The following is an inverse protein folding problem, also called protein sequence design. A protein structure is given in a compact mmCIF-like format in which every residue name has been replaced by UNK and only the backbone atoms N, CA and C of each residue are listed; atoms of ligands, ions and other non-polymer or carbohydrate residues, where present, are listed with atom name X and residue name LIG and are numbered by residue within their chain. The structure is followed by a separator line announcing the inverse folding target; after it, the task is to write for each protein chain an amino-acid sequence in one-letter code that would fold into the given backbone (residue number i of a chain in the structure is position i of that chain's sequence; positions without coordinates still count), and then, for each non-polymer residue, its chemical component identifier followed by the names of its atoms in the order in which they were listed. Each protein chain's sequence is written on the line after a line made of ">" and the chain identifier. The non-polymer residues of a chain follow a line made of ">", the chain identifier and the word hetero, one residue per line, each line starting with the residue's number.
data_IF_396361744567
#
_entry.id   IF_396361744567
#
_cell.length_a   1.000
_cell.length_b   1.000
_cell.length_c   1.000
_cell.angle_alpha   90.00
_cell.angle_beta   90.00
_cell.angle_gamma   90.00
#
_symmetry.space_group_name_H-M   'P 1'
#
loop_
_entity.id
_entity.type
_entity.pdbx_description
1 polymer ?
#
# COMPACT_ATOMS: atom_id res chain seq x y z
N UNK A 1 -31.18 -0.83 -16.89
CA UNK A 1 -29.99 -0.48 -16.90
C UNK A 1 -28.97 -0.05 -15.81
N UNK A 2 -28.10 -0.63 -15.37
CA UNK A 2 -27.32 -0.85 -14.39
C UNK A 2 -26.67 0.03 -15.11
N UNK A 3 -26.04 1.15 -13.97
CA UNK A 3 -25.49 2.58 -14.73
C UNK A 3 -23.52 1.90 -14.05
N UNK A 4 -22.87 2.06 -14.96
CA UNK A 4 -21.46 1.59 -14.79
C UNK A 4 -21.21 2.73 -13.85
N UNK A 5 -21.09 2.49 -12.43
CA UNK A 5 -20.03 3.83 -11.85
C UNK A 5 -19.06 3.51 -11.43
N UNK A 6 -17.85 4.75 -11.51
CA UNK A 6 -16.71 4.33 -11.32
C UNK A 6 -16.15 3.22 -9.79
N UNK A 7 -15.84 2.33 -9.94
CA UNK A 7 -15.53 1.29 -8.93
C UNK A 7 -15.16 1.93 -7.36
N UNK A 8 -13.44 2.61 -7.50
CA UNK A 8 -13.02 3.21 -6.51
C UNK A 8 -11.91 4.38 -6.55
N UNK A 9 -11.24 4.60 -5.85
CA UNK A 9 -9.86 5.36 -5.56
C UNK A 9 -9.00 3.89 -5.48
N UNK A 10 -7.94 3.63 -6.10
CA UNK A 10 -6.97 2.80 -6.08
C UNK A 10 -6.13 3.61 -5.69
N UNK A 11 -4.97 3.11 -4.27
CA UNK A 11 -3.61 3.64 -4.17
C UNK A 11 -2.70 2.54 -4.36
N UNK A 12 -1.28 2.88 -5.14
CA UNK A 12 0.12 2.40 -5.54
C UNK A 12 0.65 2.81 -4.86
N UNK A 13 1.39 2.14 -3.78
CA UNK A 13 2.29 2.57 -3.21
C UNK A 13 3.97 2.12 -3.42
N UNK A 14 4.74 2.48 -3.36
CA UNK A 14 6.09 2.50 -3.48
C UNK A 14 7.49 3.36 -2.77
N UNK A 15 7.86 2.20 -2.04
CA UNK A 15 9.17 2.84 -1.29
C UNK A 15 10.25 3.47 -2.23
N UNK A 16 10.57 5.03 -1.70
CA UNK A 16 11.26 6.07 -2.38
C UNK A 16 12.56 5.89 -2.00
N UNK A 17 13.27 5.21 -3.30
CA UNK A 17 14.94 4.62 -3.28
C UNK A 17 15.49 6.25 -3.46
N UNK A 18 16.26 6.57 -2.40
CA UNK A 18 16.97 8.05 -1.70
C UNK A 18 18.59 8.06 -2.77
N UNK A 19 19.10 6.88 -3.24
CA UNK A 19 20.14 6.44 -3.82
C UNK A 19 20.31 7.21 -4.75
N UNK A 20 21.58 8.39 -4.64
CA UNK A 20 22.29 8.98 -5.49
C UNK A 20 21.68 10.51 -5.11
N UNK A 21 20.34 10.69 -4.72
CA UNK A 21 20.14 11.91 -4.55
C UNK A 21 20.82 12.97 -3.98
N UNK A 22 21.36 14.60 -4.31
CA UNK A 22 22.51 15.17 -4.07
C UNK A 22 22.88 15.50 -2.61
N UNK A 23 20.81 15.38 -2.02
CA UNK A 23 20.67 15.74 -0.87
C UNK A 23 19.42 14.86 -0.25
N UNK A 24 19.46 14.05 0.28
CA UNK A 24 18.56 13.15 0.87
C UNK A 24 17.91 13.68 1.57
N UNK A 25 16.22 13.20 1.43
CA UNK A 25 15.19 13.89 2.76
C UNK A 25 15.64 12.99 4.03
N UNK A 26 15.75 13.33 4.69
CA UNK A 26 16.01 13.04 6.52
C UNK A 26 14.73 12.06 6.48
N UNK A 27 13.72 11.75 6.11
CA UNK A 27 12.71 11.17 6.22
C UNK A 27 12.64 9.77 5.40
N UNK A 28 11.92 8.31 5.54
CA UNK A 28 11.91 7.65 4.57
C UNK A 28 10.69 8.08 3.85
N UNK A 29 10.85 7.88 2.26
CA UNK A 29 9.46 8.27 1.67
C UNK A 29 9.06 7.47 0.91
N UNK A 30 7.27 6.86 0.80
CA UNK A 30 6.48 6.67 0.29
C UNK A 30 5.87 7.25 -0.83
N UNK A 31 5.88 6.82 -1.89
CA UNK A 31 5.22 7.30 -3.04
C UNK A 31 3.97 6.94 -3.23
N UNK A 32 2.56 7.49 -3.50
CA UNK A 32 1.83 7.05 -3.80
C UNK A 32 0.92 7.47 -4.88
N UNK A 33 0.83 6.44 -6.16
CA UNK A 33 0.36 6.48 -7.34
C UNK A 33 -1.32 6.61 -7.15
N UNK A 34 -1.93 7.45 -7.34
CA UNK A 34 -3.79 7.83 -7.09
C UNK A 34 -4.30 7.35 -8.26
N UNK A 35 -5.56 6.28 -8.27
CA UNK A 35 -5.64 5.97 -9.65
C UNK A 35 -7.81 6.37 -9.16
N UNK A 36 -7.80 6.54 -10.31
CA UNK A 36 -9.81 6.83 -10.38
C UNK A 36 -10.09 4.88 -10.90
N UNK A 37 -10.60 4.20 -10.15
CA UNK A 37 -11.01 2.71 -11.21
C UNK A 37 -12.56 2.46 -11.77
N UNK A 38 -12.52 2.20 -12.40
CA UNK A 38 -13.90 2.06 -13.58
C UNK A 38 -14.14 1.07 -14.10
N UNK A 39 -15.19 0.62 -14.41
CA UNK A 39 -16.11 -0.92 -14.32
C UNK A 39 -15.96 -1.31 -15.87
N UNK A 40 -15.53 0.07 -16.84
CA UNK A 40 -15.22 -0.13 -18.26
C UNK A 40 -13.82 0.53 -18.73
N UNK A 41 -13.01 -0.06 -19.09
CA UNK A 41 -12.16 0.14 -19.86
C UNK A 41 -12.05 0.85 -20.63
N UNK A 42 -13.02 1.30 -21.49
CA UNK A 42 -13.93 2.36 -22.03
C UNK A 42 -14.07 3.70 -21.83
N UNK A 43 -14.09 4.02 -20.84
CA UNK A 43 -14.83 5.10 -19.65
C UNK A 43 -13.44 5.93 -19.68
N UNK A 44 -14.19 7.29 -19.69
CA UNK A 44 -13.35 8.15 -20.25
C UNK A 44 -13.27 8.97 -19.33
N UNK A 45 -12.09 9.57 -18.07
CA UNK A 45 -12.03 10.64 -17.18
C UNK A 45 -11.55 12.17 -18.18
N UNK A 46 -12.35 13.11 -17.57
CA UNK A 46 -12.24 14.12 -18.35
C UNK A 46 -11.42 15.63 -17.51
N UNK A 47 -12.10 15.55 -16.42
CA UNK A 47 -11.90 16.39 -14.92
C UNK A 47 -11.53 15.70 -13.75
N UNK A 48 -10.82 16.33 -13.20
CA UNK A 48 -10.71 15.99 -11.60
C UNK A 48 -10.70 17.49 -11.06
N UNK A 49 -11.97 17.61 -10.18
CA UNK A 49 -12.72 19.19 -9.60
C UNK A 49 -12.69 19.60 -8.17
N UNK A 50 -12.44 20.38 -8.08
CA UNK A 50 -13.13 21.28 -6.98
C UNK A 50 -14.05 22.21 -6.81
N UNK A 51 -15.30 21.59 -6.17
CA UNK A 51 -16.32 23.04 -6.44
C UNK A 51 -17.01 23.34 -4.88
N UNK A 52 -17.49 24.28 -5.18
CA UNK A 52 -17.63 25.35 -3.73
C UNK A 52 -18.49 24.07 -2.35
N UNK A 53 -17.58 24.47 -1.23
CA UNK A 53 -18.58 23.90 -0.17
C UNK A 53 -19.85 23.21 -0.32
N UNK A 54 -20.15 22.11 -0.09
CA UNK A 54 -19.43 21.15 0.75
C UNK A 54 -18.19 19.80 -0.16
N UNK A 55 -18.05 20.62 -1.65
CA UNK A 55 -17.01 19.44 -2.66
C UNK A 55 -16.64 19.72 -2.60
N UNK A 56 -15.72 20.61 -1.57
CA UNK A 56 -14.04 20.86 -2.09
C UNK A 56 -13.44 19.57 -2.48
N UNK A 57 -12.11 19.44 -3.47
CA UNK A 57 -11.46 18.11 -3.76
C UNK A 57 -10.69 18.84 -2.66
N UNK A 58 -9.67 17.74 -1.79
CA UNK A 58 -9.02 17.81 -0.83
C UNK A 58 -7.78 16.87 -1.10
N UNK A 59 -6.64 17.01 -1.03
CA UNK A 59 -5.49 16.00 -1.14
C UNK A 59 -4.26 16.73 0.41
N UNK A 60 -4.31 15.45 1.41
CA UNK A 60 -3.91 15.34 1.80
C UNK A 60 -3.23 14.92 2.75
N UNK A 61 -2.14 14.87 3.60
CA UNK A 61 -1.62 13.52 4.32
C UNK A 61 -1.42 14.02 5.90
N UNK A 62 -1.02 13.28 6.67
CA UNK A 62 -1.23 13.27 8.23
C UNK A 62 0.67 13.14 8.64
N UNK A 63 1.03 13.58 7.37
CA UNK A 63 2.55 13.97 7.40
C UNK A 63 3.10 15.34 7.75
N UNK A 64 3.09 15.65 9.11
CA UNK A 64 3.73 16.78 9.77
C UNK A 64 4.45 17.72 8.51
N UNK A 65 5.28 17.06 8.18
CA UNK A 65 5.75 18.37 6.81
C UNK A 65 5.49 17.85 5.55
N UNK A 66 4.26 16.98 5.41
CA UNK A 66 3.20 17.75 4.37
C UNK A 66 4.27 16.45 3.20
N UNK A 67 3.63 16.66 2.18
CA UNK A 67 3.79 16.48 0.96
C UNK A 67 5.63 16.38 0.44
N UNK A 68 6.47 15.93 -0.01
CA UNK A 68 7.56 15.67 -0.37
C UNK A 68 7.40 16.89 -2.50
N UNK A 69 8.47 17.83 -1.77
CA UNK A 69 8.76 18.87 -3.20
C UNK A 69 9.81 18.70 -3.21
N UNK A 70 10.12 18.22 -4.81
CA UNK A 70 11.82 18.19 -5.04
C UNK A 70 12.16 19.36 -5.24
N UNK A 71 13.47 20.09 -5.20
CA UNK A 71 13.89 21.28 -4.76
C UNK A 71 13.92 21.54 -6.15
N UNK A 72 13.97 20.52 -7.08
CA UNK A 72 14.57 20.50 -8.72
C UNK A 72 13.62 20.27 -9.54
N UNK A 73 12.44 19.45 -9.12
CA UNK A 73 11.26 19.91 -9.73
C UNK A 73 10.47 21.07 -9.30
N UNK A 74 9.41 20.98 -10.06
CA UNK A 74 8.77 22.53 -9.56
C UNK A 74 7.17 22.45 -10.18
N UNK A 75 6.93 21.41 -10.88
CA UNK A 75 5.83 20.93 -11.73
C UNK A 75 4.66 19.95 -10.69
N UNK A 76 3.86 21.10 -10.74
CA UNK A 76 2.40 20.41 -10.16
C UNK A 76 1.30 19.44 -10.78
N UNK A 77 2.28 19.80 -12.06
CA UNK A 77 1.41 18.96 -13.08
C UNK A 77 1.99 18.38 -13.92
N UNK A 78 2.07 17.12 -14.07
CA UNK A 78 2.78 16.24 -15.36
C UNK A 78 2.71 17.15 -16.93
N UNK A 79 1.63 18.15 -17.37
CA UNK A 79 1.97 18.54 -18.45
C UNK A 79 3.11 19.61 -19.05
N UNK A 80 3.79 19.81 -17.83
CA UNK A 80 4.79 21.05 -17.85
C UNK A 80 6.50 19.90 -16.96
N UNK A 81 5.86 18.27 -16.42
CA UNK A 81 7.00 17.50 -16.18
C UNK A 81 8.11 16.97 -17.21
N UNK A 82 8.81 17.32 -17.19
CA UNK A 82 10.27 16.14 -17.76
C UNK A 82 10.90 15.27 -17.50
N UNK A 83 10.19 14.07 -17.35
CA UNK A 83 11.04 12.78 -16.84
C UNK A 83 12.69 12.61 -16.92
N UNK A 84 13.17 13.64 -18.32
CA UNK A 84 14.40 13.08 -18.38
C UNK A 84 15.30 13.61 -17.64
N UNK A 85 14.93 14.59 -16.98
CA UNK A 85 15.56 15.49 -16.02
C UNK A 85 15.92 14.57 -14.45
N UNK A 86 15.18 13.60 -14.64
CA UNK A 86 15.26 12.33 -13.60
C UNK A 86 16.98 11.64 -13.60
N UNK A 87 17.31 11.45 -14.69
CA UNK A 87 18.75 11.12 -14.95
C UNK A 87 19.59 12.59 -14.12
N UNK A 88 19.16 13.12 -14.04
CA UNK A 88 20.39 14.30 -13.76
C UNK A 88 19.96 14.97 -12.18
N UNK A 89 18.46 14.91 -12.32
CA UNK A 89 18.44 15.10 -10.36
C UNK A 89 16.76 13.84 -9.89
N UNK A 90 17.34 12.90 -9.28
CA UNK A 90 17.26 11.64 -9.48
C UNK A 90 15.79 11.82 -8.12
N UNK A 91 15.70 13.09 -7.45
CA UNK A 91 14.88 13.14 -6.32
C UNK A 91 13.47 14.11 -7.21
N UNK A 92 13.62 14.14 -8.31
CA UNK A 92 12.09 14.74 -9.19
C UNK A 92 11.37 13.09 -9.04
N UNK A 93 11.81 11.88 -8.82
CA UNK A 93 11.12 11.04 -9.71
C UNK A 93 10.35 10.54 -8.24
N UNK A 94 10.48 11.52 -7.39
CA UNK A 94 9.79 11.24 -5.99
C UNK A 94 9.03 12.57 -5.58
N UNK A 95 8.93 13.27 -6.66
CA UNK A 95 7.83 14.97 -6.89
C UNK A 95 6.72 14.62 -6.86
N UNK A 96 6.10 15.29 -5.58
CA UNK A 96 4.26 15.41 -6.18
C UNK A 96 3.90 16.25 -6.63
N UNK A 97 2.56 15.47 -7.43
CA UNK A 97 1.94 16.13 -8.87
C UNK A 97 0.63 15.44 -8.70
N UNK A 98 -0.29 16.23 -9.56
CA UNK A 98 -1.09 16.24 -10.82
C UNK A 98 -1.28 15.40 -11.49
N UNK A 99 -2.45 14.81 -12.36
CA UNK A 99 -2.42 14.09 -13.48
C UNK A 99 -3.21 13.82 -14.10
N UNK A 100 -4.03 13.56 -15.41
CA UNK A 100 -4.78 12.58 -16.21
C UNK A 100 -3.71 11.62 -17.05
N UNK A 101 -3.73 10.16 -16.49
CA UNK A 101 -3.02 9.04 -17.37
C UNK A 101 -1.68 9.43 -17.33
N UNK A 102 -0.86 10.06 -17.85
CA UNK A 102 0.37 10.49 -18.13
C UNK A 102 1.39 10.86 -17.28
N UNK A 103 2.63 10.17 -16.99
CA UNK A 103 3.26 10.83 -16.23
C UNK A 103 4.42 12.24 -16.94
N UNK A 104 4.65 12.20 -17.72
CA UNK A 104 4.94 13.40 -18.04
C UNK A 104 4.94 14.21 -19.24
N UNK A 105 5.40 15.45 -19.92
CA UNK A 105 4.76 16.05 -20.79
C UNK A 105 4.62 15.54 -21.66
N UNK A 106 5.19 14.04 -22.45
CA UNK A 106 5.58 13.92 -23.64
C UNK A 106 3.57 13.33 -24.13
N UNK A 107 3.50 14.18 -25.25
CA UNK A 107 1.91 14.17 -25.73
C UNK A 107 0.97 14.26 -24.79
N UNK A 108 1.23 15.34 -23.48
CA UNK A 108 0.20 15.35 -22.62
C UNK A 108 -0.32 16.55 -22.89
N UNK A 109 -1.82 16.36 -23.00
CA UNK A 109 -2.87 17.53 -23.15
C UNK A 109 -3.39 17.67 -22.06
N UNK A 110 -3.25 17.57 -21.00
CA UNK A 110 -3.74 18.20 -19.84
C UNK A 110 -3.41 19.51 -19.19
N UNK A 111 -4.88 20.25 -18.95
CA UNK A 111 -4.93 22.01 -18.42
C UNK A 111 -5.12 21.67 -17.30
N UNK A 112 -5.13 22.82 -16.52
CA UNK A 112 -5.49 23.54 -15.09
C UNK A 112 -6.01 24.63 -15.30
N UNK A 113 -6.95 24.89 -14.32
CA UNK A 113 -7.46 26.13 -14.23
C UNK A 113 -7.93 26.57 -12.90
N UNK A 114 -8.01 27.62 -12.26
CA UNK A 114 -8.41 28.27 -10.88
C UNK A 114 -7.73 27.19 -9.85
N UNK A 115 -6.57 26.59 -10.45
CA UNK A 115 -5.77 26.11 -9.09
C UNK A 115 -4.96 26.93 -8.29
N UNK A 116 -4.97 27.22 -6.90
CA UNK A 116 -3.73 27.39 -6.18
C UNK A 116 -2.90 26.34 -5.74
N UNK A 117 -1.92 26.51 -6.12
CA UNK A 117 -0.78 25.17 -5.88
C UNK A 117 -0.21 25.56 -5.09
N UNK A 118 0.19 26.82 -4.54
CA UNK A 118 1.00 27.71 -3.55
C UNK A 118 1.40 26.95 -2.07
N UNK A 119 0.47 26.28 -1.29
CA UNK A 119 0.60 25.53 -0.64
C UNK A 119 0.94 23.84 -0.76
N UNK A 120 0.52 23.62 -1.74
CA UNK A 120 1.10 22.12 -2.34
C UNK A 120 2.53 21.88 -2.56
N UNK A 121 3.12 23.29 -3.16
CA UNK A 121 4.20 23.40 -4.20
C UNK A 121 5.36 23.60 -2.51
N UNK A 122 4.96 23.91 -1.11
CA UNK A 122 5.34 23.80 0.09
C UNK A 122 5.35 22.91 0.72
N UNK A 123 4.56 21.46 0.34
CA UNK A 123 4.02 20.42 1.43
C UNK A 123 3.28 20.54 1.66
N UNK A 124 2.12 21.49 1.83
CA UNK A 124 0.94 21.52 2.08
C UNK A 124 -0.14 20.77 1.47
N UNK A 125 -1.27 20.60 1.78
CA UNK A 125 -2.50 19.99 1.11
C UNK A 125 -2.59 20.47 -0.15
N UNK A 126 -3.59 19.79 -1.12
CA UNK A 126 -3.89 20.75 -2.38
C UNK A 126 -5.21 20.99 -1.93
N UNK A 127 -5.76 22.12 -1.94
CA UNK A 127 -7.22 22.44 -1.73
C UNK A 127 -7.87 22.79 -2.87
N UNK A 128 -8.72 22.78 -3.51
CA UNK A 128 -9.54 23.05 -4.79
C UNK A 128 -10.89 23.76 -4.58
N UNK A 129 -10.91 24.53 -4.30
CA UNK A 129 -12.73 24.84 -4.09
C UNK A 129 -13.73 25.27 -5.44
N UNK A 130 -12.81 25.75 -6.60
CA UNK A 130 -12.91 25.84 -7.91
C UNK A 130 -11.91 26.21 -8.65
N UNK A 131 -11.99 24.82 -9.69
CA UNK A 131 -10.77 24.57 -10.25
C UNK A 131 -11.03 23.34 -10.91
N UNK A 132 -10.16 23.08 -11.67
CA UNK A 132 -9.99 21.50 -11.84
C UNK A 132 -8.81 21.09 -13.21
N UNK A 133 -8.14 20.13 -12.62
CA UNK A 133 -6.67 19.75 -14.12
C UNK A 133 -7.76 18.83 -15.06
N UNK A 134 -7.59 19.04 -16.15
CA UNK A 134 -8.73 18.02 -17.45
C UNK A 134 -8.23 18.04 -18.39
N UNK A 135 -8.46 16.86 -19.34
CA UNK A 135 -8.34 16.60 -20.66
C UNK A 135 -9.75 17.07 -21.50
N UNK A 136 -9.39 17.07 -22.90
CA UNK A 136 -11.03 16.61 -23.47
C UNK A 136 -11.15 16.08 -23.71
N UNK A 137 -12.37 15.79 -23.91
CA UNK A 137 -13.31 14.71 -23.85
C UNK A 137 -13.20 13.40 -25.35
N UNK A 138 -11.94 13.84 -25.95
CA UNK A 138 -11.84 13.48 -27.12
C UNK A 138 -10.15 12.56 -26.92
N UNK A 139 -9.50 13.35 -25.86
CA UNK A 139 -8.11 13.20 -25.63
C UNK A 139 -8.36 12.04 -25.05
N UNK A 140 -7.51 10.93 -25.82
CA UNK A 140 -7.09 9.49 -25.58
C UNK A 140 -6.21 9.23 -23.94
N UNK A 141 -5.79 10.62 -23.44
CA UNK A 141 -5.10 10.06 -22.40
C UNK A 141 -5.75 10.04 -21.09
N UNK A 142 -7.02 10.65 -20.77
CA UNK A 142 -8.22 10.18 -20.16
C UNK A 142 -9.23 8.91 -20.23
N UNK A 143 -8.36 8.03 -21.41
CA UNK A 143 -9.33 6.64 -21.25
C UNK A 143 -8.77 5.81 -20.47
N UNK A 144 -9.67 4.77 -19.59
CA UNK A 144 -9.39 4.08 -18.75
C UNK A 144 -8.24 3.02 -18.74
N UNK A 145 -6.66 2.99 -19.02
CA UNK A 145 -6.22 1.80 -19.74
C UNK A 145 -6.33 0.86 -18.20
N UNK A 146 -6.69 -0.29 -18.75
CA UNK A 146 -6.53 -1.36 -17.58
C UNK A 146 -7.64 -1.31 -16.27
N UNK A 147 -8.71 -0.29 -16.51
CA UNK A 147 -9.79 0.02 -15.89
C UNK A 147 -9.57 1.12 -14.94
N UNK A 148 -8.53 1.50 -15.51
CA UNK A 148 -7.78 2.79 -14.34
C UNK A 148 -6.84 4.18 -15.01
N UNK A 149 -7.36 5.23 -14.23
CA UNK A 149 -6.60 6.68 -14.66
C UNK A 149 -5.88 6.80 -13.47
N UNK A 150 -4.82 6.98 -13.76
CA UNK A 150 -3.46 7.60 -12.78
C UNK A 150 -4.30 9.55 -12.48
N UNK A 151 -4.49 9.79 -11.48
CA UNK A 151 -4.95 11.26 -11.50
C UNK A 151 -3.88 12.18 -10.35
N UNK A 152 -3.13 11.35 -9.99
CA UNK A 152 -2.01 12.12 -9.11
C UNK A 152 -0.78 11.36 -8.72
N UNK A 153 0.33 11.92 -8.00
CA UNK A 153 1.35 11.23 -7.85
C UNK A 153 1.90 11.93 -6.20
N UNK A 154 1.60 11.51 -4.92
CA UNK A 154 1.58 12.26 -3.54
C UNK A 154 2.87 11.42 -2.92
N UNK A 155 3.84 11.93 -2.79
CA UNK A 155 4.97 11.68 -2.23
C UNK A 155 5.16 11.95 -0.33
N UNK A 156 5.30 11.53 0.83
CA UNK A 156 5.36 11.65 1.71
C UNK A 156 6.01 10.51 2.80
N UNK A 157 6.35 10.95 4.25
CA UNK A 157 6.56 9.62 5.05
C UNK A 157 5.87 8.75 5.12
N UNK A 158 6.81 7.48 5.60
CA UNK A 158 5.93 6.11 5.89
C UNK A 158 5.68 6.15 7.11
N UNK A 159 4.74 5.56 7.17
CA UNK A 159 4.01 5.51 8.30
C UNK A 159 3.20 6.59 8.55
N UNK A 160 2.60 7.66 7.99
CA UNK A 160 1.89 8.48 7.98
C UNK A 160 0.41 8.10 6.65
N UNK A 161 -0.64 8.72 7.06
CA UNK A 161 -2.08 8.19 5.91
C UNK A 161 -2.04 9.57 4.62
N UNK A 162 -2.32 8.79 3.78
CA UNK A 162 -2.97 10.00 2.68
C UNK A 162 -4.61 9.66 3.07
N UNK A 163 -4.86 10.95 2.61
CA UNK A 163 -6.65 11.62 2.47
C UNK A 163 -6.57 12.11 1.20
N UNK A 164 -7.73 11.46 0.15
CA UNK A 164 -7.75 12.08 -0.73
C UNK A 164 -9.71 11.93 -1.02
N UNK A 165 -10.11 13.43 -1.08
CA UNK A 165 -11.53 13.50 -1.09
C UNK A 165 -11.69 14.24 -2.51
N UNK A 166 -11.99 13.72 -3.54
CA UNK A 166 -12.14 13.93 -4.80
C UNK A 166 -13.10 14.22 -5.72
N UNK A 167 -13.67 15.01 -6.85
CA UNK A 167 -14.60 15.03 -7.22
C UNK A 167 -14.73 14.98 -9.24
N UNK A 168 -14.78 14.23 -9.47
CA UNK A 168 -14.26 13.93 -11.18
C UNK A 168 -15.82 13.81 -12.05
N UNK A 169 -15.43 13.67 -13.56
CA UNK A 169 -16.16 14.13 -14.70
C UNK A 169 -15.65 13.20 -15.36
N UNK A 170 -16.51 12.28 -15.97
CA UNK A 170 -16.02 11.27 -16.97
C UNK A 170 -17.33 11.08 -17.81
N UNK A 171 -16.60 10.37 -19.03
CA UNK A 171 -17.90 9.69 -19.75
C UNK A 171 -17.94 8.43 -19.98
N UNK A 172 -19.25 7.96 -19.64
CA UNK A 172 -19.70 6.43 -19.40
C UNK A 172 -19.80 5.81 -21.13
N UNK A 173 -18.69 4.85 -21.06
CA UNK A 173 -18.73 4.57 -22.43
C UNK A 173 -19.75 3.73 -22.60
N UNK A 174 -20.53 3.06 -21.75
CA UNK A 174 -21.77 2.26 -22.00
C UNK A 174 -23.28 3.11 -22.21
N UNK A 175 -23.29 4.51 -21.82
CA UNK A 175 -24.25 5.69 -22.52
C UNK A 175 -23.70 6.52 -23.15
N UNK A 176 -22.71 6.69 -23.42
CA UNK A 176 -22.28 8.23 -24.07
C UNK A 176 -22.39 9.06 -23.30
N UNK A 177 -22.63 9.44 -22.21
CA UNK A 177 -23.75 10.63 -21.39
C UNK A 177 -21.78 10.87 -20.19
N UNK A 178 -21.78 12.09 -20.49
CA UNK A 178 -21.13 12.62 -19.08
C UNK A 178 -21.57 12.78 -17.78
N UNK A 179 -21.00 12.08 -16.90
CA UNK A 179 -21.45 12.13 -15.55
C UNK A 179 -20.15 12.51 -14.46
N UNK A 180 -20.68 13.08 -13.75
CA UNK A 180 -20.09 13.47 -12.21
C UNK A 180 -20.01 12.55 -10.79
N UNK A 181 -19.23 12.76 -10.57
CA UNK A 181 -18.73 12.09 -9.12
C UNK A 181 -18.25 13.10 -7.94
N UNK A 182 -18.98 13.10 -6.74
CA UNK A 182 -18.78 14.28 -5.84
C UNK A 182 -18.40 13.47 -4.37
N UNK A 183 -17.47 13.96 -3.46
CA UNK A 183 -16.87 13.73 -2.83
C UNK A 183 -16.39 12.41 -2.48
N UNK A 184 -16.12 11.76 -3.50
CA UNK A 184 -15.60 10.41 -3.84
C UNK A 184 -14.30 10.30 -2.97
N UNK A 185 -13.58 9.17 -2.23
CA UNK A 185 -12.13 8.96 -2.42
C UNK A 185 -12.26 8.42 -0.86
N UNK A 186 -11.44 8.29 -0.12
CA UNK A 186 -11.30 7.91 1.22
C UNK A 186 -9.87 7.80 2.03
N UNK A 187 -9.70 7.30 2.91
CA UNK A 187 -8.03 7.52 3.68
C UNK A 187 -7.81 6.48 3.42
N UNK A 188 -6.07 6.47 2.58
CA UNK A 188 -5.18 5.59 2.95
C UNK A 188 -4.63 5.29 4.26
N UNK A 189 -5.07 3.98 4.39
CA UNK A 189 -3.94 3.53 5.97
C UNK A 189 -3.43 2.06 4.89
N UNK A 190 -2.61 1.73 5.65
CA UNK A 190 -1.68 -0.10 4.98
C UNK A 190 -2.88 -0.61 5.86
N UNK A 191 -3.96 -1.41 5.27
CA UNK A 191 -4.98 -1.88 6.03
C UNK A 191 -4.08 -3.14 6.44
N UNK A 192 -4.14 -3.97 7.59
CA UNK A 192 -3.92 -5.19 7.65
C UNK A 192 -4.41 -6.11 6.67
N UNK A 193 -3.91 -7.61 6.63
CA UNK A 193 -4.66 -8.13 5.30
C UNK A 193 -5.18 -7.39 4.13
N UNK A 194 -4.53 -7.12 3.70
CA UNK A 194 -4.98 -6.04 2.44
C UNK A 194 -4.32 -6.80 1.10
N UNK A 195 -4.46 -7.66 0.29
CA UNK A 195 -3.68 -8.79 0.04
C UNK A 195 -3.40 -8.07 -2.18
N UNK A 196 -4.29 -6.95 -1.92
CA UNK A 196 -4.36 -5.98 -3.44
C UNK A 196 -4.05 -5.29 -3.66
N UNK A 197 -4.03 -4.50 -2.53
CA UNK A 197 -3.78 -3.07 -2.48
C UNK A 197 -4.56 -2.10 -2.48
N UNK A 198 -5.60 -2.13 -2.55
CA UNK A 198 -6.94 -1.46 -2.66
C UNK A 198 -7.26 -0.56 -1.51
N UNK A 199 -6.76 -0.66 -0.50
CA UNK A 199 -7.11 -0.08 0.80
C UNK A 199 -7.97 -0.67 2.04
N UNK A 200 -8.48 -1.80 1.43
CA UNK A 200 -9.19 -2.61 2.15
C UNK A 200 -8.78 -4.39 2.86
N UNK A 201 -9.24 -4.25 4.12
CA UNK A 201 -8.93 -5.65 4.52
C UNK A 201 -9.44 -6.87 4.15
N UNK A 202 -8.76 -8.29 3.36
CA UNK A 202 -9.20 -9.08 3.03
C UNK A 202 -9.26 -10.33 3.77
N UNK A 203 -10.05 -11.15 3.62
CA UNK A 203 -10.35 -12.10 4.30
C UNK A 203 -9.44 -12.98 3.84
N UNK A 204 -8.25 -13.83 4.36
CA UNK A 204 -7.61 -14.73 4.48
C UNK A 204 -8.07 -16.11 5.21
N UNK A 205 -8.05 -17.68 4.49
CA UNK A 205 -8.97 -18.71 4.71
C UNK A 205 -7.79 -19.73 4.41
N UNK A 206 -7.39 -20.66 5.51
CA UNK A 206 -6.58 -21.61 5.54
C UNK A 206 -7.49 -23.02 5.97
N UNK A 207 -7.89 -24.08 4.64
CA UNK A 207 -8.78 -25.20 5.66
C UNK A 207 -8.40 -26.45 4.39
N UNK A 208 -8.88 -27.28 4.85
CA UNK A 208 -9.00 -28.37 3.67
C UNK A 208 -10.54 -28.25 2.57
N UNK A 209 -10.56 -28.41 1.70
CA UNK A 209 -11.32 -28.72 0.19
C UNK A 209 -11.60 -29.62 -0.41
N UNK A 210 -12.49 -30.19 -1.46
CA UNK A 210 -12.93 -30.97 -2.11
C UNK A 210 -13.59 -32.02 -1.52
N UNK A 211 -13.74 -32.97 -2.87
CA UNK A 211 -14.74 -34.12 -2.78
C UNK A 211 -14.59 -35.19 -2.01
N UNK A 212 -12.83 -35.11 -1.61
CA UNK A 212 -12.50 -36.67 -1.45
C UNK A 212 -12.98 -37.06 0.30
N UNK A 213 -13.69 -36.11 0.74
CA UNK A 213 -13.80 -35.99 2.40
C UNK A 213 -12.59 -35.46 3.18
N UNK A 214 -12.75 -34.96 4.40
CA UNK A 214 -11.82 -34.63 5.39
C UNK A 214 -10.03 -34.93 4.91
N UNK A 215 -9.30 -34.25 4.86
CA UNK A 215 -7.88 -34.29 4.96
C UNK A 215 -7.63 -34.56 3.46
N UNK A 216 -8.56 -34.28 2.26
CA UNK A 216 -8.32 -34.63 0.59
C UNK A 216 -7.15 -33.24 0.10
N UNK A 217 -7.63 -32.38 0.29
CA UNK A 217 -6.85 -30.90 0.39
C UNK A 217 -6.47 -30.26 1.29
N UNK A 218 -5.33 -30.37 2.24
CA UNK A 218 -5.49 -30.14 3.07
C UNK A 218 -4.58 -28.88 3.11
N UNK A 219 -4.41 -27.85 4.10
CA UNK A 219 -3.91 -26.47 4.04
C UNK A 219 -3.93 -25.47 2.71
N UNK A 220 -5.00 -25.62 1.87
CA UNK A 220 -5.34 -24.47 0.86
C UNK A 220 -5.31 -23.51 1.22
N UNK A 221 -5.21 -22.30 0.91
CA UNK A 221 -5.05 -20.99 0.83
C UNK A 221 -6.41 -19.85 0.27
N UNK A 222 -7.11 -19.82 0.70
CA UNK A 222 -8.04 -18.37 -0.02
C UNK A 222 -7.96 -17.40 0.33
N UNK A 223 -7.74 -16.54 -1.12
CA UNK A 223 -7.47 -14.55 0.02
C UNK A 223 -9.86 -14.84 -1.09
N UNK A 224 -10.17 -13.78 0.01
CA UNK A 224 -11.18 -12.87 -0.69
C UNK A 224 -10.86 -11.73 -0.51
N UNK A 225 -10.76 -10.92 -1.73
CA UNK A 225 -10.56 -9.99 -1.87
C UNK A 225 -11.82 -8.75 -2.57
N UNK A 226 -11.59 -7.95 -2.57
CA UNK A 226 -12.79 -6.90 -3.16
C UNK A 226 -14.22 -6.89 -2.51
N UNK A 227 -14.22 -7.04 -1.48
CA UNK A 227 -15.31 -7.29 -0.49
C UNK A 227 -15.94 -5.73 -0.96
N UNK A 228 -17.58 -5.37 -1.78
CA UNK A 228 -18.36 -4.46 -1.35
C UNK A 228 -19.53 -4.17 -1.04
N UNK A 229 -19.35 -4.94 0.58
CA UNK A 229 -20.32 -4.47 1.43
C UNK A 229 -21.58 -5.34 1.41
N UNK A 230 -21.54 -6.12 0.24
CA UNK A 230 -22.50 -7.37 0.06
C UNK A 230 -22.67 -8.54 -0.03
N UNK A 231 -23.87 -9.36 0.85
CA UNK A 231 -23.66 -10.95 0.52
C UNK A 231 -22.85 -11.45 -0.72
N UNK A 232 -23.01 -11.28 -1.74
CA UNK A 232 -22.48 -11.58 -2.95
C UNK A 232 -21.44 -10.54 -3.82
N UNK A 233 -20.76 -9.62 -3.09
CA UNK A 233 -19.76 -8.60 -3.94
C UNK A 233 -18.55 -8.87 -3.38
N UNK A 234 -17.82 -10.07 -3.72
CA UNK A 234 -16.32 -10.46 -3.20
C UNK A 234 -15.85 -11.27 -4.70
N UNK A 235 -14.17 -11.11 -4.66
CA UNK A 235 -13.56 -11.87 -5.14
C UNK A 235 -12.70 -12.88 -4.64
N UNK A 236 -12.52 -14.52 -5.26
CA UNK A 236 -11.44 -15.29 -4.26
C UNK A 236 -10.54 -15.67 -5.24
N UNK A 237 -9.35 -16.06 -4.75
CA UNK A 237 -8.76 -17.08 -5.65
C UNK A 237 -8.00 -17.71 -4.61
N UNK A 238 -7.52 -18.59 -4.77
CA UNK A 238 -6.49 -19.40 -4.17
C UNK A 238 -5.15 -18.92 -4.25
N UNK A 239 -4.91 -18.79 -3.23
CA UNK A 239 -2.82 -17.70 -2.72
C UNK A 239 -2.28 -19.30 -3.35
N UNK A 240 -3.02 -20.35 -2.34
CA UNK A 240 -2.05 -21.85 -3.14
C UNK A 240 -3.34 -23.17 -2.37
N UNK A 241 -2.97 -23.78 -3.47
CA UNK A 241 -4.07 -24.81 -3.60
C UNK A 241 -3.16 -26.20 -3.63
N UNK A 242 -3.45 -26.72 -2.50
CA UNK A 242 -2.51 -28.21 -2.16
C UNK A 242 -3.03 -29.42 -2.76
N UNK A 243 -4.42 -28.89 -3.90
CA UNK A 243 -4.44 -30.28 -4.88
C UNK A 243 -3.48 -30.12 -6.10
N UNK A 244 -3.12 -29.02 -6.60
CA UNK A 244 -2.43 -28.74 -7.79
C UNK A 244 -0.54 -28.74 -7.48
N UNK A 245 -0.59 -28.29 -6.03
CA UNK A 245 0.80 -27.80 -5.51
C UNK A 245 1.55 -28.63 -4.35
N UNK A 246 0.80 -29.64 -4.04
CA UNK A 246 1.01 -30.77 -2.76
C UNK A 246 0.98 -30.13 -1.72
N UNK A 247 1.02 -30.83 -0.41
CA UNK A 247 0.44 -30.33 0.67
C UNK A 247 1.61 -29.75 1.55
N UNK A 248 1.44 -28.34 1.78
CA UNK A 248 2.28 -27.67 3.43
C UNK A 248 2.57 -28.62 4.64
N UNK A 249 3.44 -28.72 4.90
CA UNK A 249 4.11 -29.61 5.88
C UNK A 249 3.92 -28.97 6.92
N UNK A 250 2.73 -29.32 7.91
CA UNK A 250 2.37 -29.53 9.04
C UNK A 250 2.66 -28.58 10.19
N UNK A 251 4.35 -28.25 10.16
CA UNK A 251 5.34 -27.80 11.15
C UNK A 251 5.15 -26.14 10.50
N UNK A 252 4.58 -25.81 9.51
CA UNK A 252 4.21 -24.66 8.38
C UNK A 252 3.37 -23.89 8.94
N UNK A 253 3.34 -23.00 9.82
CA UNK A 253 1.73 -21.91 10.26
C UNK A 253 1.94 -20.63 9.82
N UNK A 254 0.93 -19.95 9.42
CA UNK A 254 1.24 -18.50 8.90
C UNK A 254 1.16 -18.25 10.50
N UNK A 255 1.89 -17.41 10.79
CA UNK A 255 2.33 -16.29 11.88
C UNK A 255 0.92 -14.98 12.20
N UNK A 256 1.13 -14.36 10.43
CA UNK A 256 0.87 -13.42 10.69
C UNK A 256 0.70 -12.49 9.20
N UNK A 257 0.26 -11.40 8.89
CA UNK A 257 0.02 -10.53 7.29
C UNK A 257 0.65 -9.11 7.93
N UNK A 258 1.39 -8.73 6.93
CA UNK A 258 1.88 -7.65 6.98
C UNK A 258 2.66 -7.30 5.49
N UNK A 259 2.95 -5.76 5.34
CA UNK A 259 3.57 -5.57 4.34
C UNK A 259 5.03 -5.17 4.50
N UNK A 260 5.45 -6.80 4.10
CA UNK A 260 6.52 -6.62 4.46
C UNK A 260 7.90 -6.28 3.64
N UNK A 261 7.42 -5.98 2.19
CA UNK A 261 8.69 -5.20 0.96
C UNK A 261 8.06 -3.81 0.90
N UNK A 262 7.31 -2.95 1.83
CA UNK A 262 6.69 -2.16 1.46
C UNK A 262 6.18 -1.51 0.45
N UNK A 263 5.06 -2.36 -0.35
CA UNK A 263 4.70 -2.53 -1.63
C UNK A 263 3.08 -1.78 -1.45
N UNK A 264 2.79 -1.63 -0.66
CA UNK A 264 1.57 -1.40 0.12
C UNK A 264 0.58 -2.59 -0.20
N UNK A 265 1.13 -3.61 -0.31
CA UNK A 265 0.47 -5.13 0.02
C UNK A 265 0.39 -5.79 1.20
N UNK A 266 -0.72 -6.61 1.64
CA UNK A 266 0.01 -7.66 2.44
C UNK A 266 0.34 -8.52 2.46
N UNK A 267 1.54 -9.18 2.66
CA UNK A 267 1.99 -10.46 2.90
C UNK A 267 2.09 -11.61 3.71
N UNK A 268 2.26 -12.66 3.44
CA UNK A 268 1.88 -13.28 4.33
C UNK A 268 3.34 -14.18 5.25
N UNK A 269 3.30 -13.73 6.47
CA UNK A 269 4.52 -14.15 7.50
C UNK A 269 4.12 -15.74 7.84
N UNK A 270 4.83 -17.02 7.44
CA UNK A 270 5.40 -18.19 8.05
C UNK A 270 6.28 -18.39 9.03
N UNK A 271 5.76 -19.42 9.84
CA UNK A 271 6.84 -19.75 10.98
C UNK A 271 6.50 -21.38 11.00
N UNK A 272 8.00 -21.99 11.03
CA UNK A 272 7.65 -23.54 11.28
C UNK A 272 8.02 -23.94 12.75
N UNK A 273 8.01 -24.79 13.16
CA UNK A 273 8.06 -25.05 14.68
C UNK A 273 9.54 -25.21 14.97
N UNK A 274 10.66 -25.27 14.11
CA UNK A 274 12.14 -25.22 14.72
C UNK A 274 12.51 -23.45 14.84
N UNK A 275 11.70 -22.93 14.14
CA UNK A 275 11.74 -20.86 14.55
C UNK A 275 12.25 -20.39 13.32
N UNK A 276 12.37 -21.31 11.78
CA UNK A 276 12.49 -20.58 10.92
C UNK A 276 11.29 -19.72 10.32
N UNK A 277 11.50 -18.76 9.37
CA UNK A 277 10.46 -18.24 9.30
C UNK A 277 10.59 -17.65 7.54
N UNK A 278 9.87 -18.07 6.72
CA UNK A 278 9.41 -17.54 5.75
C UNK A 278 8.39 -16.51 4.91
N UNK A 279 8.43 -15.28 4.68
CA UNK A 279 8.06 -14.60 4.01
C UNK A 279 6.95 -15.00 2.20
N UNK A 280 5.82 -14.79 1.90
CA UNK A 280 5.51 -15.00 0.40
C UNK A 280 5.05 -13.38 0.45
N UNK A 281 5.57 -12.73 -0.56
CA UNK A 281 5.57 -11.29 -0.70
C UNK A 281 4.31 -11.81 -1.88
N UNK A 282 3.11 -10.97 -1.63
CA UNK A 282 2.31 -10.63 -2.47
C UNK A 282 2.27 -10.00 -3.60
N UNK A 283 1.89 -10.70 -5.09
CA UNK A 283 1.82 -9.82 -5.96
C UNK A 283 0.30 -9.40 -6.10
N UNK A 284 -0.02 -8.26 -7.14
CA UNK A 284 -1.22 -7.13 -7.36
C UNK A 284 -2.08 -7.91 -7.33
N UNK A 285 -2.29 -9.31 -7.80
CA UNK A 285 -3.51 -9.91 -7.63
C UNK A 285 -3.99 -10.45 -6.76
N UNK A 286 -3.59 -10.29 -5.39
CA UNK A 286 -3.72 -10.69 -4.22
C UNK A 286 -3.72 -12.42 -3.97
N UNK A 287 -3.11 -13.10 -5.05
CA UNK A 287 -3.21 -14.32 -5.23
C UNK A 287 -1.87 -15.33 -5.39
N UNK A 288 -1.12 -14.29 -6.35
CA UNK A 288 0.44 -14.61 -6.98
C UNK A 288 0.95 -14.21 -5.69
N UNK A 289 2.55 -14.87 -5.26
CA UNK A 289 3.27 -14.82 -4.46
C UNK A 289 4.79 -14.64 -5.26
N UNK A 290 5.87 -14.45 -4.66
CA UNK A 290 7.27 -14.81 -4.48
C UNK A 290 7.86 -15.15 -3.15
N UNK A 291 8.28 -16.23 -2.76
CA UNK A 291 8.67 -17.31 -1.24
C UNK A 291 9.88 -16.87 -1.08
N UNK A 292 10.28 -15.86 -0.16
CA UNK A 292 11.69 -15.81 0.44
C UNK A 292 11.83 -16.08 1.89
N UNK A 293 13.41 -16.58 2.11
CA UNK A 293 13.82 -16.49 3.60
C UNK A 293 13.66 -14.98 4.37
N UNK A 294 12.88 -14.84 5.54
CA UNK A 294 13.46 -14.27 6.68
C UNK A 294 14.32 -14.84 7.66
N UNK A 295 14.20 -15.88 7.69
CA UNK A 295 15.11 -15.73 8.74
C UNK A 295 15.23 -17.70 9.20
N UNK A 296 16.67 -18.27 8.92
CA UNK A 296 16.61 -19.90 9.39
C UNK A 296 17.77 -19.96 10.35
N UNK A 297 16.93 -20.52 11.17
CA UNK A 297 17.48 -20.31 12.94
C UNK A 297 17.08 -21.48 14.00
N UNK A 298 17.48 -21.19 14.79
CA UNK A 298 17.03 -22.01 15.77
C UNK A 298 16.47 -21.44 16.86
N UNK A 299 15.58 -20.77 16.75
CA UNK A 299 14.69 -19.91 17.56
C UNK A 299 13.24 -20.17 18.31
N UNK A 300 13.26 -21.54 18.56
CA UNK A 300 12.00 -22.31 18.67
C UNK A 300 11.01 -22.11 20.04
N UNK A 301 11.94 -21.24 21.21
CA UNK A 301 11.59 -21.10 21.89
C UNK A 301 10.89 -18.97 22.33
N UNK A 302 11.05 -18.75 20.93
CA UNK A 302 10.59 -17.27 20.50
C UNK A 302 9.20 -17.31 19.63
N UNK A 303 8.43 -16.67 20.26
CA UNK A 303 7.36 -16.31 19.01
C UNK A 303 6.98 -14.88 18.27
N UNK A 304 6.70 -14.95 17.13
CA UNK A 304 6.28 -13.88 16.98
C UNK A 304 5.15 -13.12 17.37
N UNK A 305 5.46 -11.96 18.02
CA UNK A 305 4.17 -11.44 19.15
C UNK A 305 3.46 -10.45 18.25
N UNK A 306 3.83 -9.96 16.96
CA UNK A 306 2.95 -8.82 16.19
C UNK A 306 3.76 -8.62 14.50
N UNK A 307 3.44 -8.07 13.90
CA UNK A 307 4.37 -7.93 12.62
C UNK A 307 2.93 -5.92 12.17
N UNK A 308 4.23 -5.40 12.49
CA UNK A 308 3.94 -3.90 11.81
C UNK A 308 4.77 -3.06 11.72
N UNK A 309 4.65 -1.87 10.95
CA UNK A 309 5.78 -0.84 10.93
C UNK A 309 5.91 -0.37 12.44
N UNK A 310 6.96 -0.43 12.86
CA UNK A 310 7.76 -0.12 14.34
C UNK A 310 8.63 0.79 14.04
N UNK A 311 9.34 0.94 12.96
CA UNK A 311 10.34 2.01 13.40
C UNK A 311 9.90 3.15 12.33
N UNK A 312 8.80 3.05 11.43
CA UNK A 312 8.38 4.06 10.58
C UNK A 312 8.57 4.06 9.20
N UNK A 313 9.37 3.18 8.70
CA UNK A 313 10.17 3.21 7.51
C UNK A 313 8.88 2.41 5.89
N UNK A 314 7.74 2.45 6.52
CA UNK A 314 6.96 1.96 5.66
C UNK A 314 7.00 0.42 5.15
N UNK A 315 7.99 -0.28 5.79
CA UNK A 315 7.76 -2.17 5.66
C UNK A 315 7.35 -2.89 7.25
N UNK A 316 6.77 -3.71 7.24
CA UNK A 316 6.14 -3.82 8.30
C UNK A 316 7.33 -4.66 9.14
N UNK A 317 7.54 -4.72 10.43
CA UNK A 317 8.72 -5.77 11.22
C UNK A 317 7.77 -6.71 11.98
N UNK A 318 8.88 -7.52 12.13
CA UNK A 318 8.49 -9.10 13.20
C UNK A 318 8.77 -8.58 14.49
N UNK A 319 7.92 -8.22 15.60
CA UNK A 319 7.80 -8.16 17.06
C UNK A 319 7.67 -9.73 17.44
N UNK A 320 9.25 -9.95 17.84
CA UNK A 320 9.91 -11.32 18.56
C UNK A 320 9.43 -11.02 19.95
N UNK A 321 9.05 -12.22 20.88
CA UNK A 321 9.30 -12.28 22.17
C UNK A 321 9.39 -14.07 22.56
N UNK A 322 10.12 -14.14 23.48
CA UNK A 322 11.03 -14.86 23.98
C UNK A 322 11.59 -15.29 25.44
N UNK A 323 12.31 -15.75 25.54
CA UNK A 323 13.48 -16.01 26.59
C UNK A 323 14.31 -16.27 25.91
N UNK A 324 16.00 -15.33 26.61
CA UNK A 324 17.23 -15.58 26.13
C UNK A 324 17.87 -15.59 27.77
N UNK A 325 19.19 -16.17 27.66
CA UNK A 325 19.97 -16.30 28.59
C UNK A 325 20.41 -17.29 29.33
N UNK A 326 21.54 -18.01 29.61
CA UNK A 326 21.48 -19.32 30.02
C UNK A 326 20.81 -19.94 30.52
N UNK A 327 20.00 -21.09 30.43
CA UNK A 327 18.97 -21.80 31.21
C UNK A 327 17.37 -20.98 30.87
N UNK A 328 17.32 -20.41 29.85
CA UNK A 328 16.33 -19.72 29.22
C UNK A 328 15.37 -18.46 30.63
N UNK A 329 16.37 -17.68 31.19
CA UNK A 329 15.77 -17.30 32.48
C UNK A 329 15.01 -15.59 33.04
N UNK A 330 14.95 -15.81 31.34
CA UNK A 330 15.10 -13.91 31.38
C UNK A 330 13.90 -14.00 30.24
N UNK A 331 12.79 -13.50 30.10
CA UNK A 331 12.34 -12.87 29.11
C UNK A 331 12.20 -11.34 28.38
N UNK A 332 12.47 -11.63 27.25
CA UNK A 332 12.45 -10.50 26.47
C UNK A 332 11.69 -9.95 25.16
N UNK A 333 11.83 -8.63 24.63
CA UNK A 333 11.32 -8.13 23.29
C UNK A 333 12.19 -8.60 22.19
N UNK A 334 12.42 -8.60 21.40
CA UNK A 334 13.74 -7.85 19.99
C UNK A 334 12.49 -8.12 18.59
N UNK A 335 12.83 -6.22 18.32
CA UNK A 335 12.65 -6.04 17.27
C UNK A 335 13.14 -6.45 16.33
N UNK A 336 12.75 -6.95 14.91
CA UNK A 336 13.32 -7.24 13.73
C UNK A 336 13.04 -6.66 12.71
N UNK A 337 13.85 -5.63 12.19
CA UNK A 337 13.38 -5.02 10.83
C UNK A 337 13.68 -5.07 9.69
N UNK A 338 12.67 -5.40 9.14
CA UNK A 338 12.80 -5.84 7.15
C UNK A 338 13.44 -4.46 6.48
N UNK A 339 14.18 -5.12 5.39
CA UNK A 339 15.06 -4.06 4.72
C UNK A 339 14.75 -4.59 3.46
N UNK A 340 13.43 -4.50 2.81
CA UNK A 340 14.03 -5.32 1.64
C UNK A 340 14.54 -4.42 0.28
N UNK A 341 15.40 -4.88 -0.29
CA UNK A 341 16.28 -4.34 -1.28
C UNK A 341 15.89 -4.68 -2.63
N UNK A 342 14.86 -5.28 -2.90
CA UNK A 342 14.20 -5.80 -3.92
C UNK A 342 14.88 -7.42 -4.34
N UNK A 343 15.84 -8.10 -3.73
CA UNK A 343 16.44 -9.14 -3.93
C UNK A 343 16.19 -10.01 -2.51
N UNK A 344 16.50 -9.74 -1.46
CA UNK A 344 16.16 -10.43 -0.24
C UNK A 344 15.69 -9.65 1.01
N UNK A 345 15.58 -10.20 1.65
CA UNK A 345 14.54 -9.70 3.01
C UNK A 345 16.32 -9.52 3.72
N UNK A 346 16.41 -8.44 4.51
CA UNK A 346 17.53 -8.51 5.02
C UNK A 346 16.63 -8.11 6.37
N UNK A 347 17.31 -8.76 7.77
CA UNK A 347 17.00 -7.83 8.96
C UNK A 347 18.46 -6.80 10.16
N UNK A 348 17.68 -6.15 10.85
CA UNK A 348 18.79 -5.68 12.08
C UNK A 348 17.47 -5.98 12.71
N UNK A 349 18.57 -6.31 14.18
CA UNK A 349 17.65 -6.72 15.41
C UNK A 349 18.03 -5.80 16.48
N UNK A 350 16.78 -5.46 17.54
CA UNK A 350 17.85 -4.88 18.74
C UNK A 350 16.79 -5.24 20.02
N UNK A 351 17.11 -4.86 20.94
CA UNK A 351 15.84 -5.26 22.26
C UNK A 351 15.16 -4.07 22.63
N UNK A 352 13.52 -4.12 22.12
CA UNK A 352 12.72 -3.06 22.43
C UNK A 352 13.22 -3.04 24.44
N UNK A 353 13.13 -4.38 24.79
CA UNK A 353 12.76 -4.68 26.31
C UNK A 353 13.62 -5.83 26.53
N UNK A 354 14.43 -5.68 27.70
CA UNK A 354 15.26 -6.33 28.01
C UNK A 354 15.41 -6.72 29.45
N UNK A 355 15.00 -8.05 29.78
CA UNK A 355 14.67 -7.91 31.41
C UNK A 355 16.09 -8.31 32.30
N UNK A 356 16.99 -8.11 31.27
CA UNK A 356 18.17 -8.23 32.42
C UNK A 356 18.71 -6.88 32.65
N UNK A 357 18.45 -5.68 32.09
CA UNK A 357 18.35 -4.19 32.07
C UNK A 357 17.08 -3.52 32.88
N UNK A 358 15.93 -4.09 32.88
CA UNK A 358 14.47 -3.17 32.95
C UNK A 358 13.51 -3.95 33.89
N UNK A 359 14.28 -5.53 34.25
CA UNK A 359 13.41 -6.38 35.21
C UNK A 359 12.83 -6.98 34.46
N UNK A 360 12.36 -8.26 35.56
CA UNK A 360 11.54 -9.32 34.41
C UNK A 360 9.94 -8.86 34.03
N UNK A 361 9.53 -9.53 33.13
CA UNK A 361 8.24 -8.82 32.69
C UNK A 361 7.20 -10.19 33.62
N UNK A 362 6.29 -9.36 34.05
CA UNK A 362 5.05 -10.85 34.43
C UNK A 362 4.98 -11.89 33.94
N UNK A 363 5.00 -13.23 34.21
CA UNK A 363 4.16 -13.94 33.22
C UNK A 363 2.98 -13.87 32.76
N UNK A 364 2.20 -13.88 33.11
CA UNK A 364 0.87 -12.83 33.20
C UNK A 364 0.32 -11.84 32.01
N UNK A 365 1.69 -11.00 31.67
CA UNK A 365 1.63 -10.04 30.79
C UNK A 365 2.33 -10.60 29.43
N UNK A 366 1.49 -10.51 28.07
CA UNK A 366 2.01 -10.72 27.47
C UNK A 366 1.30 -10.13 25.62
N UNK A 367 2.23 -9.74 24.68
CA UNK A 367 1.57 -9.00 23.70
C UNK A 367 0.18 -9.41 23.26
N UNK A 368 -0.41 -8.35 23.37
CA UNK A 368 -1.69 -8.38 22.55
C UNK A 368 -1.71 -7.86 21.14
N UNK A 369 -1.06 -7.15 20.85
CA UNK A 369 -0.89 -6.76 19.65
C UNK A 369 0.13 -5.39 19.21
N UNK A 370 0.47 -4.95 18.21
CA UNK A 370 0.53 -3.59 17.64
C UNK A 370 -0.10 -2.77 17.45
N UNK A 371 -0.24 -1.20 17.28
CA UNK A 371 -1.29 -0.66 17.27
C UNK A 371 -0.49 1.03 17.73
N UNK A 372 -0.88 1.47 16.46
CA UNK A 372 -0.63 2.91 16.73
C UNK A 372 -1.61 3.97 17.88
N UNK A 373 -1.06 4.33 18.56
CA UNK A 373 -1.56 5.09 19.75
C UNK A 373 -1.61 6.43 20.23
N UNK A 374 -0.66 7.43 19.03
CA UNK A 374 -0.54 8.56 19.19
C UNK A 374 -1.07 9.29 17.66
#
# INVERSE_FOLDING_TARGET
>A
SVMAAPIGVEFEKTVVDQTGWLTPDARNLVRMDVYLTFDNAADHLNAVDGKPMPANLVLSTSDPSGFFQSANGNENTTANRNAAQESIWPSMAADSWVTIGLTDQTGNAMLDIGIDFTDFNSGGALVISNGAWFVTPDDSQGTATGGRVLIGRLTYAAGYALSATINFQYVDAASGLTEEEDNFGGVFRSAKSDFNGDGQSDLLWRGDYGAGGAGAYEGSILSWIDWDGTDQGYTSGFVYDTNTSGPIPEEWVIAGTGDMDGNGRSDLVWRNGDGSVIVWLMESDGTGYTSTFFYSGTIADWRIAGIGDLDGDGQDDILWQGEYGVGNTYEGSLIAWEQWDGTDLGYTSQFIYNTVSSGAIPVEWFVVGLADLD
#
